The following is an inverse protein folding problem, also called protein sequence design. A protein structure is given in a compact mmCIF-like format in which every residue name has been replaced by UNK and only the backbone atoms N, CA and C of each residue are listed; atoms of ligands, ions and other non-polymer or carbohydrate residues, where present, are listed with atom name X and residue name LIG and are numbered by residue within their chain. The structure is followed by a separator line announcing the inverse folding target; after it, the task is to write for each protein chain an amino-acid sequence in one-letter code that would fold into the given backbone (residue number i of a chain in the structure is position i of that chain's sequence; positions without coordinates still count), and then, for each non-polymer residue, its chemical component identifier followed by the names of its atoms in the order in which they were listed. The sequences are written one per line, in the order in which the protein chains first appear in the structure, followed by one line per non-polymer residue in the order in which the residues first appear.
data_IF_781151343341
#
_entry.id   IF_781151343341
#
_cell.length_a   1.000
_cell.length_b   1.000
_cell.length_c   1.000
_cell.angle_alpha   90.00
_cell.angle_beta   90.00
_cell.angle_gamma   90.00
#
_symmetry.space_group_name_H-M   'P 1'
#
loop_
_entity.id
_entity.type
_entity.pdbx_description
1 polymer ?
#
# COMPACT_ATOMS: atom_id res chain seq x y z
N UNK A 1 -16.38 -53.26 -91.91
CA UNK A 1 -15.76 -54.23 -90.63
C UNK A 1 -14.64 -53.88 -90.48
N UNK A 2 -14.16 -53.73 -89.13
CA UNK A 2 -12.90 -53.68 -88.36
C UNK A 2 -12.17 -55.10 -88.45
N UNK A 3 -11.56 -55.21 -88.94
CA UNK A 3 -10.38 -56.26 -88.85
C UNK A 3 -10.15 -57.15 -87.22
N UNK A 4 -10.66 -58.68 -87.09
CA UNK A 4 -10.14 -59.15 -85.88
C UNK A 4 -9.38 -58.96 -85.30
N UNK A 5 -8.06 -59.00 -86.24
CA UNK A 5 -6.52 -58.69 -85.76
C UNK A 5 -6.53 -57.32 -84.82
N UNK A 6 -7.23 -56.17 -85.86
CA UNK A 6 -7.56 -54.80 -85.54
C UNK A 6 -7.79 -54.79 -84.16
N UNK A 7 -9.23 -55.41 -83.82
CA UNK A 7 -9.82 -55.21 -82.47
C UNK A 7 -8.55 -55.78 -81.37
N UNK A 8 -7.90 -57.09 -81.90
CA UNK A 8 -6.96 -57.76 -80.55
C UNK A 8 -5.67 -57.06 -80.56
N UNK A 9 -5.31 -56.08 -81.36
CA UNK A 9 -3.62 -55.35 -81.15
C UNK A 9 -4.22 -54.15 -80.65
N UNK A 10 -5.18 -53.24 -80.66
CA UNK A 10 -5.95 -52.51 -79.70
C UNK A 10 -6.09 -52.66 -78.47
N UNK A 11 -6.50 -53.84 -78.46
CA UNK A 11 -6.86 -54.38 -76.61
C UNK A 11 -5.82 -54.94 -76.02
N UNK A 12 -4.72 -55.56 -76.93
CA UNK A 12 -3.39 -55.15 -76.48
C UNK A 12 -2.82 -54.26 -75.49
N UNK A 13 -2.76 -53.30 -76.84
CA UNK A 13 -2.10 -52.13 -76.70
C UNK A 13 -3.14 -51.27 -75.42
N UNK A 14 -4.03 -51.54 -75.06
CA UNK A 14 -4.64 -50.64 -74.41
C UNK A 14 -4.38 -51.94 -72.70
N UNK A 15 -4.59 -53.00 -72.74
CA UNK A 15 -3.47 -53.81 -71.66
C UNK A 15 -2.46 -53.18 -71.92
N UNK A 16 -1.71 -53.02 -72.28
CA UNK A 16 0.03 -52.60 -72.12
C UNK A 16 -0.07 -51.28 -71.40
N UNK A 17 -1.02 -50.75 -71.95
CA UNK A 17 -0.72 -48.87 -71.09
C UNK A 17 -1.37 -48.78 -69.84
N UNK A 18 -2.31 -49.78 -69.39
CA UNK A 18 -3.13 -50.06 -68.46
C UNK A 18 -1.87 -50.51 -67.41
N UNK A 19 -1.56 -51.57 -67.90
CA UNK A 19 -0.04 -52.01 -66.91
C UNK A 19 0.93 -50.89 -66.58
N UNK A 20 1.15 -50.33 -67.47
CA UNK A 20 2.07 -48.90 -67.30
C UNK A 20 1.57 -48.03 -66.24
N UNK A 21 0.30 -47.94 -66.29
CA UNK A 21 0.14 -47.03 -65.12
C UNK A 21 -0.06 -48.03 -64.03
N UNK A 22 -0.32 -48.69 -63.40
CA UNK A 22 -0.24 -49.59 -62.14
C UNK A 22 1.19 -49.67 -62.08
N UNK A 23 2.29 -50.10 -62.99
CA UNK A 23 3.40 -50.08 -62.55
C UNK A 23 4.53 -48.15 -61.94
N UNK A 24 3.20 -47.42 -62.03
CA UNK A 24 3.90 -46.04 -61.91
C UNK A 24 3.25 -45.54 -61.10
N UNK A 25 2.04 -45.64 -60.60
CA UNK A 25 0.93 -45.63 -59.94
C UNK A 25 0.92 -46.44 -58.94
N UNK A 26 0.79 -47.80 -58.79
CA UNK A 26 0.38 -48.71 -58.07
C UNK A 26 1.80 -49.89 -57.83
N UNK A 27 2.76 -49.55 -57.91
CA UNK A 27 3.80 -50.46 -58.41
C UNK A 27 4.14 -51.75 -57.41
N UNK A 28 3.82 -51.41 -55.86
CA UNK A 28 3.37 -52.55 -55.15
C UNK A 28 2.86 -53.61 -55.14
N UNK A 29 1.26 -53.16 -55.79
CA UNK A 29 0.17 -53.52 -56.10
C UNK A 29 -0.43 -53.22 -53.78
N UNK A 30 -0.12 -52.10 -54.00
CA UNK A 30 -0.66 -52.30 -52.59
C UNK A 30 -1.85 -51.45 -52.13
N UNK A 31 -3.51 -51.28 -53.53
CA UNK A 31 -4.10 -50.64 -53.38
C UNK A 31 -4.91 -51.65 -54.27
N UNK A 32 -6.02 -52.26 -53.50
CA UNK A 32 -7.02 -52.95 -54.55
C UNK A 32 -7.78 -52.15 -55.79
N UNK A 33 -6.98 -51.46 -56.61
CA UNK A 33 -7.93 -50.50 -57.46
C UNK A 33 -7.16 -51.64 -58.84
N UNK A 34 -8.53 -52.26 -59.85
CA UNK A 34 -7.62 -52.66 -61.27
C UNK A 34 -8.02 -51.34 -62.05
N UNK A 35 -7.07 -51.83 -62.79
CA UNK A 35 -6.56 -51.17 -63.54
C UNK A 35 -7.29 -51.40 -65.01
N UNK A 36 -7.76 -52.11 -65.59
CA UNK A 36 -8.47 -53.27 -66.23
C UNK A 36 -9.85 -52.17 -66.62
N UNK A 37 -10.74 -51.75 -65.22
CA UNK A 37 -11.88 -51.06 -65.14
C UNK A 37 -11.46 -49.35 -65.41
N UNK A 38 -11.04 -48.99 -65.77
CA UNK A 38 -10.18 -47.13 -65.99
C UNK A 38 -10.04 -47.70 -67.99
N UNK A 39 -11.04 -46.46 -68.38
CA UNK A 39 -10.46 -45.81 -69.76
C UNK A 39 -9.54 -45.09 -69.70
N UNK A 40 -8.66 -44.01 -69.17
CA UNK A 40 -7.94 -43.13 -68.95
C UNK A 40 -7.22 -42.97 -67.76
N UNK A 41 -5.31 -43.00 -67.82
CA UNK A 41 -4.62 -42.76 -66.32
C UNK A 41 -5.34 -42.05 -65.19
N UNK A 42 -5.96 -40.98 -66.16
CA UNK A 42 -6.54 -39.64 -65.30
C UNK A 42 -7.31 -39.98 -64.17
N UNK A 43 -8.54 -41.36 -64.77
CA UNK A 43 -9.52 -42.35 -63.95
C UNK A 43 -8.96 -42.71 -62.80
N UNK A 44 -7.76 -43.98 -63.55
CA UNK A 44 -7.34 -44.80 -62.53
C UNK A 44 -6.47 -44.38 -61.43
N UNK A 45 -5.86 -43.14 -61.34
CA UNK A 45 -5.20 -42.31 -60.29
C UNK A 45 -6.01 -41.68 -59.59
N UNK A 46 -6.88 -41.06 -59.93
CA UNK A 46 -8.64 -40.48 -59.33
C UNK A 46 -9.10 -41.77 -57.83
N UNK A 47 -8.87 -42.51 -58.62
CA UNK A 47 -9.46 -43.92 -58.01
C UNK A 47 -8.84 -44.60 -56.86
N UNK A 48 -7.16 -44.78 -57.31
CA UNK A 48 -6.37 -44.24 -56.38
C UNK A 48 -5.97 -43.63 -55.48
N UNK A 49 -6.30 -42.68 -55.67
CA UNK A 49 -6.69 -41.19 -54.47
C UNK A 49 -7.83 -41.26 -53.78
N UNK A 50 -8.77 -41.74 -54.11
CA UNK A 50 -10.02 -42.28 -53.17
C UNK A 50 -9.67 -43.07 -52.65
N UNK A 51 -8.65 -44.31 -52.80
CA UNK A 51 -8.45 -45.34 -51.83
C UNK A 51 -7.30 -44.63 -50.87
N UNK A 52 -6.44 -43.84 -51.04
CA UNK A 52 -5.20 -42.96 -50.49
C UNK A 52 -6.16 -42.57 -49.29
N UNK A 53 -7.12 -41.74 -49.66
CA UNK A 53 -7.90 -40.64 -48.32
C UNK A 53 -8.14 -41.70 -47.81
N UNK A 54 -8.99 -42.83 -47.94
CA UNK A 54 -9.58 -43.92 -47.22
C UNK A 54 -8.87 -44.58 -46.41
N UNK A 55 -7.22 -44.16 -46.69
CA UNK A 55 -6.76 -45.19 -45.78
C UNK A 55 -6.35 -44.20 -44.61
N UNK A 56 -6.02 -43.40 -45.10
CA UNK A 56 -4.81 -42.24 -44.18
C UNK A 56 -6.08 -40.99 -43.90
N UNK A 57 -7.15 -41.05 -44.16
CA UNK A 57 -7.94 -39.82 -43.63
C UNK A 57 -9.06 -40.32 -44.15
N UNK A 58 -9.93 -41.18 -43.43
CA UNK A 58 -11.00 -41.77 -43.49
C UNK A 58 -12.49 -40.92 -43.03
N UNK A 59 -11.98 -39.65 -42.51
CA UNK A 59 -13.38 -38.89 -42.03
C UNK A 59 -12.87 -38.09 -42.89
N UNK A 60 -12.14 -37.94 -44.12
CA UNK A 60 -11.99 -36.46 -44.28
C UNK A 60 -11.62 -35.14 -43.79
N UNK A 61 -11.26 -34.81 -42.67
CA UNK A 61 -10.72 -34.26 -41.64
C UNK A 61 -10.06 -33.08 -42.02
N UNK A 62 -8.66 -33.56 -42.81
CA UNK A 62 -7.71 -33.08 -43.52
C UNK A 62 -7.50 -32.66 -44.58
N UNK A 63 -9.01 -32.60 -45.79
CA UNK A 63 -9.54 -32.38 -46.79
C UNK A 63 -9.18 -30.82 -47.31
N UNK A 64 -8.91 -29.84 -46.41
CA UNK A 64 -9.19 -28.49 -46.81
C UNK A 64 -7.62 -28.13 -46.48
N UNK A 65 -7.17 -28.99 -45.92
CA UNK A 65 -5.09 -28.89 -45.77
C UNK A 65 -4.09 -29.60 -46.48
N UNK A 66 -4.65 -31.04 -46.95
CA UNK A 66 -4.11 -32.13 -47.74
C UNK A 66 -5.06 -32.15 -48.93
N UNK A 67 -4.81 -31.66 -49.82
CA UNK A 67 -5.28 -32.10 -51.34
C UNK A 67 -4.77 -33.47 -51.76
N UNK A 68 -5.60 -34.31 -51.64
CA UNK A 68 -4.68 -35.49 -52.28
C UNK A 68 -4.78 -35.47 -54.13
N UNK A 69 -5.37 -34.05 -54.55
CA UNK A 69 -5.34 -34.29 -55.62
C UNK A 69 -4.09 -33.98 -56.74
N UNK A 70 -3.05 -33.11 -55.73
CA UNK A 70 -1.88 -32.90 -56.08
C UNK A 70 -0.90 -33.83 -55.85
N UNK A 71 -0.84 -34.93 -55.32
CA UNK A 71 0.08 -35.77 -55.23
C UNK A 71 0.11 -37.06 -56.18
N UNK A 72 1.16 -37.20 -56.67
CA UNK A 72 1.59 -38.26 -57.55
C UNK A 72 1.63 -39.10 -57.71
N UNK A 73 2.26 -39.80 -56.52
CA UNK A 73 2.33 -40.87 -55.80
C UNK A 73 1.31 -41.32 -53.93
N UNK A 74 1.52 -42.21 -53.80
CA UNK A 74 0.98 -42.20 -52.30
C UNK A 74 2.38 -41.83 -51.27
N UNK A 75 3.37 -42.57 -51.22
CA UNK A 75 4.49 -42.48 -50.21
C UNK A 75 4.23 -40.29 -50.02
N UNK A 76 4.59 -39.72 -51.05
CA UNK A 76 4.42 -38.27 -50.79
C UNK A 76 3.08 -38.09 -49.82
N UNK A 77 1.84 -38.38 -50.36
CA UNK A 77 0.56 -37.72 -49.93
C UNK A 77 0.71 -38.64 -48.36
N UNK A 78 1.00 -39.69 -48.04
CA UNK A 78 1.01 -40.34 -46.89
C UNK A 78 1.96 -39.26 -45.71
N UNK A 79 3.21 -39.45 -46.49
CA UNK A 79 4.04 -38.26 -45.64
C UNK A 79 3.88 -37.03 -44.90
N UNK A 80 2.68 -36.00 -46.14
CA UNK A 80 2.51 -34.96 -45.77
C UNK A 80 1.37 -34.95 -44.57
N UNK A 81 0.32 -35.76 -44.86
CA UNK A 81 -0.96 -36.42 -43.54
C UNK A 81 -0.02 -36.77 -42.63
N UNK A 82 0.95 -37.69 -42.65
CA UNK A 82 1.55 -38.23 -41.26
C UNK A 82 2.13 -36.50 -40.55
N UNK A 83 2.65 -35.89 -41.36
CA UNK A 83 3.24 -34.69 -40.45
C UNK A 83 2.10 -33.62 -40.42
N UNK A 84 0.95 -33.83 -41.11
CA UNK A 84 -0.09 -32.83 -40.63
C UNK A 84 -0.52 -32.91 -39.42
N UNK A 85 -1.08 -34.81 -39.40
CA UNK A 85 -1.70 -34.89 -38.17
C UNK A 85 -0.41 -34.63 -36.84
N UNK A 86 0.78 -34.76 -36.87
CA UNK A 86 1.94 -34.08 -35.83
C UNK A 86 1.46 -33.21 -35.31
N UNK A 87 1.87 -32.07 -36.66
CA UNK A 87 0.72 -30.73 -36.30
C UNK A 87 -0.34 -30.37 -35.64
N UNK A 88 -1.10 -31.21 -35.64
CA UNK A 88 -2.16 -31.01 -35.57
C UNK A 88 -2.19 -31.50 -34.05
N UNK A 89 -1.33 -32.45 -33.32
CA UNK A 89 -0.92 -33.39 -32.20
C UNK A 89 -0.69 -31.96 -31.14
N UNK A 90 0.47 -31.16 -32.24
CA UNK A 90 1.11 -29.94 -31.32
C UNK A 90 0.07 -28.92 -31.10
N UNK A 91 -0.65 -28.65 -31.94
CA UNK A 91 -1.98 -27.97 -31.41
C UNK A 91 -2.79 -28.16 -30.35
N UNK A 92 -3.49 -29.06 -30.45
CA UNK A 92 -4.01 -29.82 -29.54
C UNK A 92 -3.60 -29.85 -28.28
N UNK A 93 -2.35 -29.79 -28.35
CA UNK A 93 -1.22 -30.05 -26.81
C UNK A 93 -1.11 -28.34 -26.40
N UNK A 94 -1.47 -27.10 -27.02
CA UNK A 94 -0.77 -26.28 -26.96
C UNK A 94 -1.86 -24.75 -26.51
N UNK A 95 -3.14 -25.49 -27.74
CA UNK A 95 -4.34 -25.15 -27.64
C UNK A 95 -5.53 -26.13 -27.74
N UNK A 96 -5.81 -26.30 -26.39
CA UNK A 96 -6.92 -27.50 -25.88
C UNK A 96 -8.06 -27.78 -26.49
N UNK A 97 -9.13 -26.12 -26.72
CA UNK A 97 -10.20 -25.43 -26.24
C UNK A 97 -10.27 -25.09 -27.95
N UNK A 98 -9.15 -24.70 -28.95
CA UNK A 98 -8.97 -24.50 -30.39
C UNK A 98 -9.35 -23.28 -30.23
N UNK A 99 -9.37 -22.07 -29.10
CA UNK A 99 -9.50 -20.62 -29.19
C UNK A 99 -9.28 -19.87 -30.19
N UNK A 100 -7.83 -20.48 -30.80
CA UNK A 100 -7.21 -19.56 -31.78
C UNK A 100 -7.13 -20.15 -32.86
N UNK A 101 -7.40 -19.16 -33.91
CA UNK A 101 -7.82 -19.76 -35.67
C UNK A 101 -6.51 -19.03 -35.81
N UNK A 102 -5.47 -20.66 -36.03
CA UNK A 102 -4.57 -20.95 -36.30
C UNK A 102 -3.74 -22.27 -36.73
N UNK A 103 -3.50 -21.95 -38.18
CA UNK A 103 -2.92 -23.18 -39.04
C UNK A 103 -1.86 -23.57 -38.38
N UNK A 104 -1.34 -24.66 -38.25
CA UNK A 104 -0.15 -25.20 -38.17
C UNK A 104 0.67 -25.11 -38.84
N UNK A 105 0.28 -25.70 -40.13
CA UNK A 105 0.84 -25.59 -41.55
C UNK A 105 1.93 -24.20 -42.09
N UNK A 106 0.95 -23.21 -41.40
CA UNK A 106 1.50 -21.76 -41.94
C UNK A 106 3.35 -21.60 -41.30
N UNK A 107 3.61 -22.37 -40.53
CA UNK A 107 4.91 -22.70 -39.80
C UNK A 107 6.39 -23.65 -40.53
N UNK A 108 7.41 -23.70 -40.46
CA UNK A 108 8.27 -24.49 -41.18
C UNK A 108 8.61 -25.62 -39.72
N UNK A 109 8.77 -25.10 -38.62
CA UNK A 109 8.82 -25.36 -37.62
C UNK A 109 7.78 -25.43 -36.22
N UNK A 110 7.86 -26.41 -35.29
CA UNK A 110 6.93 -26.15 -33.78
C UNK A 110 7.25 -24.84 -33.13
N UNK A 111 8.68 -24.63 -33.04
CA UNK A 111 9.30 -23.78 -32.54
C UNK A 111 8.51 -22.32 -32.53
N UNK A 112 8.32 -22.33 -34.42
CA UNK A 112 8.11 -20.87 -34.81
C UNK A 112 6.11 -21.22 -34.10
N UNK A 113 5.70 -21.93 -34.72
CA UNK A 113 4.15 -21.86 -34.05
C UNK A 113 3.54 -21.51 -32.71
N UNK A 114 4.74 -22.79 -31.54
CA UNK A 114 4.75 -22.20 -29.94
C UNK A 114 4.54 -20.83 -29.90
N UNK A 115 5.85 -20.15 -30.53
CA UNK A 115 5.71 -18.88 -30.46
C UNK A 115 5.14 -18.40 -30.64
N UNK A 116 4.41 -17.95 -31.95
CA UNK A 116 3.40 -17.49 -32.47
C UNK A 116 1.91 -17.43 -31.61
N UNK A 117 1.32 -18.81 -31.47
CA UNK A 117 0.32 -18.83 -30.61
C UNK A 117 1.06 -18.12 -29.44
N UNK A 118 1.65 -18.45 -28.37
CA UNK A 118 1.85 -17.75 -27.33
C UNK A 118 1.52 -16.54 -27.40
N UNK A 119 2.21 -15.71 -28.19
CA UNK A 119 1.88 -14.26 -28.94
C UNK A 119 0.80 -14.00 -28.67
N UNK A 120 -0.19 -15.06 -29.46
CA UNK A 120 -1.59 -14.95 -29.56
C UNK A 120 -2.34 -15.07 -28.32
N UNK A 121 -1.86 -15.67 -27.14
CA UNK A 121 -2.91 -15.74 -25.35
C UNK A 121 -2.24 -14.52 -25.14
N UNK A 122 -1.01 -14.00 -25.12
CA UNK A 122 -0.33 -12.96 -24.51
C UNK A 122 -1.64 -11.44 -25.24
N UNK A 123 -1.88 -11.29 -26.21
CA UNK A 123 -2.38 -10.29 -26.92
C UNK A 123 -3.85 -10.13 -26.30
N UNK A 124 -4.70 -11.58 -26.50
CA UNK A 124 -6.05 -11.73 -25.70
C UNK A 124 -5.88 -11.87 -23.72
N UNK A 125 -5.23 -12.41 -23.29
CA UNK A 125 -5.09 -12.21 -21.79
C UNK A 125 -4.87 -11.10 -20.86
N UNK A 126 -3.17 -10.40 -21.75
CA UNK A 126 -2.64 -9.88 -21.39
C UNK A 126 -2.43 -8.50 -22.35
N UNK A 127 -3.61 -7.81 -23.19
CA UNK A 127 -3.16 -7.32 -24.08
C UNK A 127 -2.17 -5.66 -23.87
N UNK A 128 -2.38 -5.01 -22.74
CA UNK A 128 -1.88 -3.77 -21.95
C UNK A 128 -0.28 -4.20 -21.38
N UNK A 129 0.23 -5.47 -21.41
CA UNK A 129 1.44 -5.82 -20.59
C UNK A 129 1.67 -5.58 -18.88
N UNK A 130 0.17 -5.49 -18.74
CA UNK A 130 0.19 -5.49 -17.11
C UNK A 130 1.04 -6.21 -16.39
N UNK A 131 1.15 -7.42 -17.07
CA UNK A 131 1.72 -8.73 -16.15
C UNK A 131 3.05 -9.21 -16.90
N UNK A 132 3.77 -8.43 -16.63
CA UNK A 132 5.27 -8.96 -17.54
C UNK A 132 5.75 -9.82 -17.26
N UNK A 133 5.81 -10.29 -15.80
CA UNK A 133 6.52 -11.43 -15.29
C UNK A 133 6.05 -12.44 -15.62
N UNK A 134 4.86 -12.84 -16.25
CA UNK A 134 4.43 -13.95 -16.26
C UNK A 134 4.97 -14.76 -17.88
N UNK A 135 6.44 -15.38 -17.23
CA UNK A 135 6.82 -15.90 -18.49
C UNK A 135 6.34 -17.30 -19.25
N UNK A 136 6.44 -16.43 -20.78
CA UNK A 136 5.42 -17.55 -21.14
C UNK A 136 6.45 -18.49 -21.89
N UNK A 137 8.14 -19.11 -21.99
CA UNK A 137 8.60 -20.02 -21.95
C UNK A 137 8.24 -20.76 -20.68
N UNK A 138 7.87 -21.10 -19.77
CA UNK A 138 7.59 -21.92 -18.46
C UNK A 138 6.27 -22.42 -18.93
N UNK A 139 4.89 -22.26 -19.77
CA UNK A 139 3.91 -22.14 -19.66
C UNK A 139 3.39 -23.07 -20.41
N UNK A 140 2.84 -24.55 -20.29
CA UNK A 140 2.77 -25.44 -20.62
C UNK A 140 1.42 -25.73 -21.61
N UNK A 141 0.58 -24.94 -21.60
CA UNK A 141 -0.69 -24.69 -22.44
C UNK A 141 -1.91 -23.01 -22.32
N UNK A 142 -2.35 -23.15 -22.98
CA UNK A 142 -2.96 -21.65 -22.55
C UNK A 142 -3.95 -21.19 -21.53
N UNK A 143 -4.36 -22.77 -21.07
CA UNK A 143 -5.36 -22.80 -19.75
C UNK A 143 -4.28 -22.34 -18.13
N UNK A 144 -3.11 -22.59 -18.22
CA UNK A 144 -1.99 -22.36 -17.68
C UNK A 144 -1.87 -21.23 -17.61
N UNK A 145 -1.41 -20.59 -18.41
CA UNK A 145 -1.53 -19.29 -18.78
C UNK A 145 -1.93 -18.07 -18.45
N UNK A 146 -3.73 -18.13 -19.09
CA UNK A 146 -4.98 -17.33 -18.51
C UNK A 146 -4.88 -17.61 -17.05
N UNK A 147 -4.94 -19.10 -16.38
CA UNK A 147 -5.13 -18.87 -14.85
C UNK A 147 -4.41 -17.81 -14.42
N UNK A 148 -3.18 -18.12 -14.51
CA UNK A 148 -1.91 -17.13 -14.23
C UNK A 148 -2.54 -15.58 -14.36
N UNK A 149 -2.58 -15.33 -15.70
CA UNK A 149 -2.79 -14.30 -15.37
C UNK A 149 -3.95 -13.49 -14.41
N UNK A 150 -5.08 -14.59 -14.37
CA UNK A 150 -6.46 -14.13 -14.00
C UNK A 150 -6.05 -14.25 -12.28
N UNK A 151 -5.53 -15.08 -11.58
CA UNK A 151 -4.73 -14.92 -10.27
C UNK A 151 -4.28 -13.57 -10.12
N UNK A 152 -3.17 -13.28 -11.10
CA UNK A 152 -2.77 -12.05 -10.76
C UNK A 152 -3.97 -10.76 -10.56
N UNK A 153 -4.92 -11.29 -11.84
CA UNK A 153 -5.65 -9.86 -11.80
C UNK A 153 -6.55 -10.10 -10.32
N UNK A 154 -7.11 -11.17 -10.02
CA UNK A 154 -7.69 -11.40 -8.82
C UNK A 154 -6.67 -10.89 -7.88
N UNK A 155 -5.52 -11.03 -7.04
CA UNK A 155 -5.06 -10.50 -6.42
C UNK A 155 -4.46 -8.72 -6.28
N UNK A 156 -4.15 -8.37 -7.36
CA UNK A 156 -4.60 -6.84 -7.85
C UNK A 156 -6.02 -6.63 -7.36
N UNK A 157 -6.96 -6.79 -7.79
CA UNK A 157 -8.13 -5.99 -7.59
C UNK A 157 -8.92 -6.39 -6.04
N UNK A 158 -8.38 -7.50 -5.62
CA UNK A 158 -8.77 -7.70 -4.07
C UNK A 158 -7.61 -6.67 -3.26
N UNK A 159 -6.15 -6.55 -3.42
CA UNK A 159 -5.48 -5.55 -2.67
C UNK A 159 -5.11 -4.52 -3.46
N UNK A 160 -5.15 -4.49 -4.81
CA UNK A 160 -4.85 -2.57 -5.17
C UNK A 160 -5.25 -2.68 -6.21
N UNK A 161 -6.71 -2.21 -5.84
CA UNK A 161 -7.96 -2.47 -6.79
C UNK A 161 -7.58 -0.95 -8.18
N UNK A 162 -6.92 0.19 -7.25
CA UNK A 162 -6.36 1.19 -8.02
C UNK A 162 -5.35 1.76 -8.77
N UNK A 163 -4.35 0.50 -8.63
CA UNK A 163 -3.20 0.28 -8.99
C UNK A 163 -2.16 1.60 -8.57
N UNK A 164 -2.44 1.81 -7.40
CA UNK A 164 -1.90 3.00 -6.38
C UNK A 164 -0.47 3.14 -6.12
N UNK A 165 0.20 1.70 -5.96
CA UNK A 165 1.48 0.95 -6.07
C UNK A 165 1.75 0.71 -7.09
N UNK A 166 1.63 0.62 -8.41
CA UNK A 166 2.13 0.03 -9.40
C UNK A 166 3.06 -0.75 -9.14
N UNK A 167 2.63 -2.06 -8.51
CA UNK A 167 3.28 -3.26 -8.30
C UNK A 167 2.50 -4.37 -9.26
N UNK A 168 3.39 -5.01 -10.06
CA UNK A 168 3.25 -6.18 -10.74
C UNK A 168 2.98 -7.33 -9.80
N UNK A 169 1.81 -8.07 -9.61
CA UNK A 169 1.98 -8.78 -8.84
C UNK A 169 2.31 -10.08 -10.00
N UNK A 170 2.46 -10.34 -11.29
CA UNK A 170 3.39 -11.29 -11.72
C UNK A 170 4.57 -11.79 -10.77
N UNK A 171 5.46 -10.17 -10.55
CA UNK A 171 6.64 -11.25 -10.09
C UNK A 171 6.55 -11.64 -8.82
N UNK A 172 5.42 -12.12 -8.60
CA UNK A 172 5.76 -12.83 -7.07
C UNK A 172 5.55 -14.42 -7.62
N UNK A 173 5.57 -15.31 -6.43
CA UNK A 173 5.29 -16.70 -6.73
C UNK A 173 3.42 -17.44 -6.18
N UNK A 174 3.47 -16.46 -5.11
CA UNK A 174 2.24 -16.37 -4.40
C UNK A 174 1.66 -15.04 -4.08
N UNK A 175 0.50 -14.56 -3.46
CA UNK A 175 -0.62 -13.83 -3.29
C UNK A 175 0.05 -13.08 -1.86
N UNK A 176 0.70 -14.32 -1.33
CA UNK A 176 1.31 -13.61 0.43
C UNK A 176 2.43 -13.02 -0.34
N UNK A 177 3.36 -12.90 -0.81
CA UNK A 177 4.37 -12.51 -1.25
C UNK A 177 4.40 -10.78 -1.94
N UNK A 178 3.23 -10.84 -2.47
CA UNK A 178 2.60 -9.69 -3.18
C UNK A 178 1.97 -8.92 -2.25
N UNK A 179 1.48 -9.57 -1.45
CA UNK A 179 0.94 -8.82 -0.25
C UNK A 179 1.85 -7.93 0.75
N UNK A 180 2.96 -9.00 1.05
CA UNK A 180 4.35 -8.48 1.97
C UNK A 180 4.68 -7.17 1.20
N UNK A 181 4.93 -6.98 -0.07
CA UNK A 181 5.41 -5.95 -0.70
C UNK A 181 4.60 -5.00 -0.71
N UNK A 182 3.32 -4.92 -0.80
CA UNK A 182 2.59 -3.98 -0.59
C UNK A 182 2.14 -3.64 0.88
N UNK A 183 2.44 -4.10 1.93
CA UNK A 183 2.26 -3.77 3.01
C UNK A 183 3.47 -3.09 3.32
N UNK A 184 4.30 -3.52 3.39
CA UNK A 184 6.36 -2.83 2.61
C UNK A 184 5.85 -1.18 2.39
N UNK A 185 4.88 -1.11 1.49
CA UNK A 185 4.54 0.12 0.90
C UNK A 185 3.56 0.88 1.87
N UNK A 186 2.86 0.42 2.27
CA UNK A 186 1.83 1.36 3.15
C UNK A 186 2.59 1.32 4.64
N UNK A 187 3.68 0.43 5.17
CA UNK A 187 4.85 1.55 5.74
C UNK A 187 5.35 2.38 5.74
N UNK A 188 5.98 2.50 4.05
CA UNK A 188 6.61 3.99 3.69
C UNK A 188 5.75 4.74 3.38
N UNK A 189 4.31 4.31 3.43
CA UNK A 189 3.41 5.62 3.13
C UNK A 189 2.63 6.16 4.59
N UNK A 190 2.49 5.30 5.56
CA UNK A 190 1.98 6.31 6.53
C UNK A 190 2.64 6.40 7.82
N UNK A 191 3.63 5.30 7.99
CA UNK A 191 4.60 5.28 9.04
C UNK A 191 6.25 5.22 8.67
N UNK A 192 6.57 6.69 7.68
CA UNK A 192 8.03 6.62 6.94
C UNK A 192 8.89 6.42 7.60
N UNK A 193 9.10 7.34 9.30
CA UNK A 193 9.88 7.21 10.38
C UNK A 193 9.61 6.08 10.90
N UNK A 194 8.66 4.99 11.28
CA UNK A 194 8.46 3.61 12.18
C UNK A 194 8.42 4.70 13.71
N UNK A 195 7.52 5.47 13.43
CA UNK A 195 7.49 6.13 14.72
C UNK A 195 6.21 5.44 15.52
N UNK A 196 5.71 4.64 14.95
CA UNK A 196 4.90 3.66 15.62
C UNK A 196 5.36 2.29 15.35
N UNK A 197 6.11 1.91 16.14
CA UNK A 197 7.05 0.64 16.24
C UNK A 197 6.25 -0.92 16.51
N UNK A 198 5.16 -0.57 17.18
CA UNK A 198 4.74 -1.63 17.76
C UNK A 198 3.22 -2.41 16.59
N UNK A 199 2.75 -1.19 15.55
CA UNK A 199 2.07 -1.33 14.55
C UNK A 199 2.87 -2.09 13.63
N UNK A 200 2.46 -3.10 13.35
CA UNK A 200 3.16 -4.37 12.09
C UNK A 200 2.10 -4.55 11.11
N UNK A 201 2.28 -3.74 9.98
CA UNK A 201 1.07 -4.17 8.86
C UNK A 201 1.27 -5.39 8.65
N UNK A 202 1.80 -6.32 9.43
CA UNK A 202 1.67 -7.92 9.23
C UNK A 202 0.22 -8.25 9.36
N UNK A 203 0.29 -7.42 10.36
CA UNK A 203 -1.32 -7.92 11.80
C UNK A 203 -2.83 -7.00 11.01
N UNK A 204 -2.45 -6.57 9.96
CA UNK A 204 -4.11 -6.12 9.24
C UNK A 204 -3.81 -6.65 7.80
N UNK A 205 -5.33 -6.73 7.63
CA UNK A 205 -5.82 -7.43 6.33
C UNK A 205 -5.56 -6.68 4.85
N UNK A 206 -5.73 -5.00 5.07
CA UNK A 206 -5.37 -4.34 4.23
C UNK A 206 -5.36 -2.82 4.56
N UNK A 207 -4.98 -2.16 3.77
CA UNK A 207 -4.18 -0.99 3.95
C UNK A 207 -4.93 -0.01 4.35
N UNK A 208 -6.43 0.16 4.58
CA UNK A 208 -7.65 1.12 4.82
C UNK A 208 -7.87 0.81 6.77
N UNK A 209 -7.53 -0.57 7.09
CA UNK A 209 -7.46 -0.97 8.14
C UNK A 209 -6.15 -0.66 8.60
N UNK A 210 -4.69 -0.52 8.18
CA UNK A 210 -3.42 -0.39 8.64
C UNK A 210 -3.10 1.43 9.00
N UNK A 211 -3.60 2.13 7.95
CA UNK A 211 -3.79 3.22 7.83
C UNK A 211 -4.87 3.72 8.84
N UNK A 212 -5.91 3.34 9.23
CA UNK A 212 -6.50 3.91 10.51
C UNK A 212 -5.96 3.74 11.95
N UNK A 213 -5.64 2.08 12.05
CA UNK A 213 -4.57 2.29 13.45
C UNK A 213 -3.53 3.07 13.24
N UNK A 214 -3.12 3.86 12.54
CA UNK A 214 -2.18 4.73 12.48
C UNK A 214 -2.51 6.41 12.87
N UNK A 215 -3.41 6.30 11.82
CA UNK A 215 -4.37 7.92 11.94
C UNK A 215 -5.03 7.70 13.59
N UNK A 216 -4.88 7.02 14.51
CA UNK A 216 -5.69 7.20 15.81
C UNK A 216 -4.68 7.20 16.56
N UNK A 217 -3.18 6.83 16.59
CA UNK A 217 -2.12 6.83 17.20
C UNK A 217 -1.26 8.12 17.05
N UNK A 218 -1.79 8.57 15.34
CA UNK A 218 -1.33 10.15 15.05
C UNK A 218 -2.39 11.38 16.30
N UNK A 219 -3.37 10.53 15.95
CA UNK A 219 -4.24 11.98 16.81
C UNK A 219 -4.23 12.16 18.44
N UNK A 220 -4.28 10.30 18.64
CA UNK A 220 -3.63 10.75 20.28
C UNK A 220 -2.60 11.60 20.87
N UNK A 221 -1.63 11.28 19.95
CA UNK A 221 -0.33 12.43 20.08
C UNK A 221 -0.36 13.75 20.17
N UNK A 222 -1.39 14.03 18.78
CA UNK A 222 -1.43 15.43 18.14
C UNK A 222 -2.44 15.69 19.31
N UNK A 223 -3.48 15.04 20.09
CA UNK A 223 -4.44 15.45 21.37
C UNK A 223 -3.60 15.85 22.35
N UNK A 224 -2.69 15.18 22.80
CA UNK A 224 -2.13 14.89 24.35
C UNK A 224 -0.65 15.28 24.86
N UNK A 225 0.10 14.88 23.25
CA UNK A 225 1.56 15.06 23.18
C UNK A 225 1.99 15.73 21.97
N UNK A 226 1.23 16.83 21.53
CA UNK A 226 2.06 17.61 20.23
C UNK A 226 2.91 17.41 19.74
N UNK A 227 3.76 17.65 20.70
CA UNK A 227 5.61 17.95 20.56
C UNK A 227 6.06 16.62 20.63
N UNK A 228 5.47 15.76 20.87
CA UNK A 228 6.06 14.48 21.20
C UNK A 228 7.15 14.65 22.38
N UNK A 229 6.79 15.66 23.40
CA UNK A 229 7.91 15.73 24.39
C UNK A 229 8.38 14.29 25.80
N UNK A 230 7.63 13.99 25.67
CA UNK A 230 7.82 12.37 26.60
C UNK A 230 8.00 11.60 25.57
N UNK A 231 8.08 11.35 24.73
CA UNK A 231 8.89 10.09 23.40
C UNK A 231 7.94 8.80 23.44
N UNK A 232 6.49 8.71 24.63
CA UNK A 232 5.98 7.63 24.27
C UNK A 232 5.62 7.54 23.38
N UNK A 233 5.59 6.23 22.75
CA UNK A 233 5.28 5.29 21.31
C UNK A 233 3.80 4.84 21.70
N UNK A 234 2.46 5.51 20.97
CA UNK A 234 1.25 5.36 21.31
C UNK A 234 0.95 4.23 20.99
N UNK A 235 1.88 3.56 20.17
CA UNK A 235 1.63 2.15 19.53
C UNK A 235 1.65 1.21 20.47
N UNK A 236 2.20 1.57 21.34
CA UNK A 236 2.95 0.64 22.55
C UNK A 236 1.42 0.35 23.94
N UNK A 237 0.49 1.23 23.40
CA UNK A 237 -0.47 1.21 24.35
C UNK A 237 -2.22 0.70 23.39
N UNK A 238 -2.64 -0.15 23.91
CA UNK A 238 -4.27 -1.07 23.13
C UNK A 238 -5.16 0.28 23.19
N UNK A 239 -5.65 1.18 24.12
CA UNK A 239 -5.97 2.66 23.95
C UNK A 239 -5.73 3.60 24.28
N UNK A 240 -6.67 4.83 23.84
CA UNK A 240 -6.44 5.80 23.78
C UNK A 240 -6.02 6.31 25.22
N UNK A 241 -6.87 5.52 26.31
CA UNK A 241 -6.90 6.19 27.64
C UNK A 241 -5.71 5.34 28.52
N UNK A 242 -5.41 4.22 28.06
CA UNK A 242 -3.77 3.98 28.51
C UNK A 242 -2.57 4.71 27.81
N UNK A 243 -2.51 5.31 26.59
CA UNK A 243 -1.74 6.06 26.14
C UNK A 243 -1.82 7.52 27.09
N UNK A 244 -3.09 8.02 27.21
CA UNK A 244 -3.31 9.52 28.11
C UNK A 244 -2.78 8.59 30.08
N UNK A 245 -3.03 7.95 30.36
CA UNK A 245 -2.19 6.99 31.87
C UNK A 245 -1.28 7.09 31.43
N UNK A 246 -0.08 6.40 30.67
CA UNK A 246 1.24 6.58 30.38
C UNK A 246 1.92 8.21 30.43
N UNK A 247 0.66 9.28 29.91
CA UNK A 247 1.09 10.85 30.00
C UNK A 247 1.43 11.39 31.33
N UNK A 248 0.03 10.76 32.01
CA UNK A 248 -0.74 11.25 33.63
C UNK A 248 0.70 11.01 34.42
N UNK A 249 0.95 9.94 34.10
CA UNK A 249 2.47 8.89 35.40
C UNK A 249 4.23 9.95 34.73
N UNK A 250 4.02 10.02 33.53
CA UNK A 250 4.88 10.98 33.25
C UNK A 250 5.16 12.46 33.99
N UNK A 251 3.73 13.42 33.71
CA UNK A 251 4.00 14.29 34.43
C UNK A 251 3.75 14.37 35.59
N UNK A 252 3.27 12.94 36.31
CA UNK A 252 3.03 13.44 37.95
C UNK A 252 5.18 12.95 38.18
N UNK A 253 5.49 12.28 37.47
CA UNK A 253 7.18 11.75 38.04
C UNK A 253 7.74 13.63 37.50
N UNK A 254 7.41 14.32 36.51
CA UNK A 254 8.21 15.39 36.68
C UNK A 254 7.85 16.38 37.11
N UNK A 255 6.77 16.76 37.96
CA UNK A 255 6.07 17.49 38.65
C UNK A 255 5.68 17.38 40.22
N UNK A 256 5.34 16.02 40.42
CA UNK A 256 5.57 16.17 41.58
C UNK A 256 5.91 14.65 42.29
N UNK A 257 7.15 13.97 41.57
CA UNK A 257 8.13 12.67 42.15
C UNK A 257 7.85 12.20 43.30
N UNK A 258 7.49 13.17 44.37
CA UNK A 258 7.80 12.74 45.50
C UNK A 258 6.64 12.71 46.25
N UNK A 259 5.57 12.85 45.31
CA UNK A 259 3.94 12.85 46.11
C UNK A 259 3.32 13.49 46.94
N UNK A 260 3.94 14.68 47.22
CA UNK A 260 3.95 16.02 47.80
C UNK A 260 2.11 16.68 47.64
N UNK A 261 1.69 16.64 46.82
CA UNK A 261 0.72 17.32 46.61
C UNK A 261 -0.56 16.44 46.96
N UNK A 262 -1.45 16.61 46.70
CA UNK A 262 -2.65 16.12 47.63
C UNK A 262 -3.46 16.37 46.03
N UNK A 263 -2.99 16.53 45.09
CA UNK A 263 -3.84 16.56 43.47
C UNK A 263 -3.68 14.90 42.59
N UNK A 264 -4.74 14.48 42.62
CA UNK A 264 -5.06 13.12 41.62
C UNK A 264 -4.91 13.43 40.27
N UNK A 265 -3.58 13.00 39.58
CA UNK A 265 -3.01 13.35 37.83
C UNK A 265 -4.26 13.01 37.20
N UNK A 266 -5.09 11.91 37.46
CA UNK A 266 -6.38 11.18 36.66
C UNK A 266 -7.32 11.87 36.15
N UNK A 267 -7.86 12.90 37.61
CA UNK A 267 -8.51 14.31 37.40
C UNK A 267 -8.56 15.21 35.79
N UNK A 268 -6.93 14.81 35.57
CA UNK A 268 -6.31 16.02 34.15
C UNK A 268 -5.98 14.78 32.67
N UNK A 269 -6.73 15.29 31.76
CA UNK A 269 -7.01 15.32 30.40
C UNK A 269 -5.90 16.06 29.60
N UNK A 270 -4.83 17.02 30.36
CA UNK A 270 -3.91 17.92 29.78
C UNK A 270 -2.71 18.10 30.92
N UNK A 271 -1.28 18.13 30.15
CA UNK A 271 -0.43 18.73 31.29
C UNK A 271 -0.86 20.08 32.02
N UNK A 272 -0.86 20.97 31.10
CA UNK A 272 -1.19 22.47 31.46
C UNK A 272 -2.34 22.82 32.59
N UNK A 273 -3.76 21.76 32.69
CA UNK A 273 -4.24 21.86 33.65
C UNK A 273 -3.69 21.04 35.19
N UNK A 274 -2.97 20.25 35.24
CA UNK A 274 -2.51 19.37 36.10
C UNK A 274 -1.31 20.34 36.85
N UNK A 275 -0.32 20.89 35.88
CA UNK A 275 0.11 22.21 36.78
C UNK A 275 -0.43 23.14 36.93
N UNK A 276 -1.26 23.45 36.72
CA UNK A 276 -2.42 24.59 37.35
C UNK A 276 -2.75 24.49 38.32
N UNK A 277 -3.31 23.30 38.39
CA UNK A 277 -3.74 22.84 39.60
C UNK A 277 -2.28 22.30 40.76
N UNK A 278 -1.64 22.04 40.41
CA UNK A 278 -0.12 21.75 41.40
C UNK A 278 0.04 23.57 42.04
N UNK A 279 0.61 24.18 40.98
CA UNK A 279 0.42 25.63 41.37
C UNK A 279 -0.34 26.07 42.55
N UNK A 280 -1.62 25.92 42.15
CA UNK A 280 -2.75 26.28 43.57
C UNK A 280 -2.44 25.72 44.56
N UNK A 281 -2.49 24.53 44.35
CA UNK A 281 -2.51 23.51 45.91
C UNK A 281 -1.29 23.84 46.28
N UNK A 282 0.13 24.30 45.97
CA UNK A 282 1.01 24.45 46.46
C UNK A 282 0.90 26.11 47.17
N UNK A 283 0.23 26.93 46.25
CA UNK A 283 -0.09 28.37 46.97
C UNK A 283 -1.07 28.38 48.12
N UNK A 284 -2.16 27.54 47.98
CA UNK A 284 -2.54 26.95 49.34
C UNK A 284 -2.42 26.59 50.33
N UNK A 285 -1.58 25.72 50.55
CA UNK A 285 -0.54 25.03 51.17
C UNK A 285 0.32 26.07 52.23
N UNK A 286 1.30 26.89 51.39
CA UNK A 286 2.23 27.81 51.31
C UNK A 286 2.12 28.88 51.97
N UNK A 287 1.07 29.59 50.76
CA UNK A 287 0.77 30.83 50.85
C UNK A 287 -0.77 31.06 51.26
N UNK A 288 -1.31 30.44 52.45
CA UNK A 288 -2.62 30.50 52.63
C UNK A 288 -2.98 32.53 53.38
N UNK A 289 -2.40 32.67 53.13
CA UNK A 289 -3.00 34.51 53.00
C UNK A 289 -3.03 34.85 51.61
N UNK A 290 -2.44 34.26 50.27
CA UNK A 290 -2.58 34.16 48.69
C UNK A 290 -2.22 35.82 48.93
N UNK A 291 -0.94 36.11 49.42
CA UNK A 291 -0.09 37.58 49.46
C UNK A 291 0.54 37.53 47.79
N UNK A 292 0.80 36.03 47.33
CA UNK A 292 1.39 36.21 45.80
C UNK A 292 0.42 35.83 44.59
N UNK A 293 -0.07 36.83 44.10
CA UNK A 293 -0.87 36.48 43.04
C UNK A 293 -0.65 36.69 41.72
N UNK A 294 0.83 36.97 41.65
CA UNK A 294 1.47 37.01 40.16
C UNK A 294 2.28 36.29 39.73
N UNK A 295 2.12 35.09 40.46
CA UNK A 295 2.90 33.59 40.22
C UNK A 295 2.38 32.76 38.89
N UNK A 296 2.94 32.61 37.99
CA UNK A 296 2.45 32.55 36.60
C UNK A 296 2.76 30.51 36.81
N UNK A 297 2.11 29.74 36.67
CA UNK A 297 2.52 28.08 36.84
C UNK A 297 3.20 28.06 35.55
N UNK A 298 3.76 28.34 34.64
CA UNK A 298 5.01 28.38 33.78
C UNK A 298 6.04 28.73 34.39
N UNK A 299 6.30 29.13 35.25
CA UNK A 299 7.81 29.78 35.78
C UNK A 299 8.42 28.36 37.01
N UNK A 300 7.54 27.48 37.58
CA UNK A 300 7.45 26.45 38.38
C UNK A 300 7.95 25.29 37.76
N UNK A 301 8.79 24.29 38.16
CA UNK A 301 8.31 22.65 37.65
C UNK A 301 8.25 21.98 38.77
N UNK A 302 8.16 22.21 39.98
CA UNK A 302 8.49 21.41 41.38
C UNK A 302 8.27 22.09 42.42
N UNK A 303 7.19 21.95 43.72
CA UNK A 303 7.24 22.76 44.44
C UNK A 303 8.18 23.03 45.24
N UNK A 304 9.58 22.41 44.97
CA UNK A 304 10.93 23.18 45.37
C UNK A 304 11.26 24.43 45.05
N UNK A 305 10.56 24.12 43.09
CA UNK A 305 11.09 25.92 42.21
C UNK A 305 10.48 26.85 42.79
N UNK A 306 9.27 26.36 43.60
CA UNK A 306 7.68 27.45 43.92
C UNK A 306 8.58 28.00 45.35
N UNK A 307 8.71 27.04 46.02
CA UNK A 307 9.45 27.78 47.70
C UNK A 307 10.38 28.61 47.70
N UNK A 308 11.74 28.47 46.41
CA UNK A 308 12.55 29.04 46.37
C UNK A 308 12.07 30.24 46.31
N UNK A 309 11.16 30.49 45.16
CA UNK A 309 10.66 31.82 44.98
C UNK A 309 9.50 32.54 45.56
N UNK A 310 9.01 32.10 46.41
CA UNK A 310 8.13 32.22 47.39
C UNK A 310 8.66 32.75 48.45
N UNK A 311 10.04 31.74 48.85
CA UNK A 311 11.22 32.81 49.95
C UNK A 311 11.81 34.09 49.71
N UNK A 312 12.09 33.98 48.40
CA UNK A 312 12.57 35.60 47.89
C UNK A 312 11.79 36.25 47.66
N UNK A 313 10.47 36.37 47.15
CA UNK A 313 9.67 37.31 47.47
C UNK A 313 9.26 38.04 48.85
N UNK A 314 8.98 37.08 49.75
CA UNK A 314 9.22 37.58 51.29
C UNK A 314 10.33 37.71 51.76
N UNK A 315 11.44 37.72 51.47
CA UNK A 315 12.86 38.40 51.57
C UNK A 315 12.68 40.24 50.59
N UNK A 316 12.23 39.98 50.15
CA UNK A 316 12.29 41.21 49.41
C UNK A 316 11.15 42.41 50.12
N UNK A 317 10.23 41.74 50.31
CA UNK A 317 9.28 42.51 51.05
C UNK A 317 9.98 43.11 52.26
N UNK A 318 10.76 41.75 53.41
CA UNK A 318 11.39 42.11 54.68
C UNK A 318 12.62 43.33 54.23
N UNK A 319 13.49 43.20 53.34
CA UNK A 319 14.63 44.29 52.56
C UNK A 319 13.88 45.96 52.39
N UNK A 320 12.72 45.99 51.40
CA UNK A 320 11.77 46.95 50.76
C UNK A 320 11.31 47.56 51.79
N UNK A 321 10.45 46.69 52.29
CA UNK A 321 9.05 47.04 53.23
C UNK A 321 8.54 46.35 54.93
N UNK A 322 9.76 46.48 55.50
CA UNK A 322 10.48 45.98 56.83
C UNK A 322 8.90 46.15 57.80
N UNK A 323 8.27 47.12 57.73
CA UNK A 323 7.46 47.93 58.58
C UNK A 323 6.44 46.92 58.03
N UNK A 324 5.98 46.49 56.59
CA UNK A 324 4.75 46.15 56.09
C UNK A 324 3.68 47.49 55.70
N UNK A 325 4.36 48.75 55.76
CA UNK A 325 3.29 49.80 55.03
C UNK A 325 2.85 49.50 53.66
N UNK A 326 3.78 49.11 52.99
CA UNK A 326 3.29 48.93 51.67
C UNK A 326 3.26 47.21 51.37
N UNK A 327 2.26 46.38 51.94
CA UNK A 327 2.01 44.79 52.33
C UNK A 327 1.38 45.05 50.87
N UNK A 328 0.22 45.41 50.16
CA UNK A 328 -0.46 45.41 49.40
C UNK A 328 0.22 45.49 48.16
N UNK A 329 1.36 45.63 47.81
CA UNK A 329 2.45 45.64 46.66
C UNK A 329 2.63 44.41 46.50
N UNK A 330 2.14 43.22 45.61
CA UNK A 330 2.64 42.02 45.61
C UNK A 330 3.70 41.90 44.35
N UNK A 331 5.11 41.21 44.86
CA UNK A 331 6.18 40.96 44.63
C UNK A 331 5.97 40.29 43.31
N UNK A 332 4.86 39.08 43.44
CA UNK A 332 5.11 38.72 42.09
C UNK A 332 5.17 38.83 40.60
N UNK A 333 4.69 39.78 41.03
CA UNK A 333 4.07 40.77 39.36
C UNK A 333 5.62 41.43 38.79
N UNK A 334 6.85 41.42 40.03
CA UNK A 334 7.94 41.78 39.75
C UNK A 334 9.07 40.57 39.15
N UNK A 335 9.91 40.96 38.26
CA UNK A 335 10.83 40.24 37.70
C UNK A 335 12.13 39.95 38.57
N UNK A 336 12.11 41.14 39.28
CA UNK A 336 13.04 41.21 40.37
C UNK A 336 13.73 41.75 41.25
N UNK A 337 14.25 41.88 42.44
CA UNK A 337 14.15 42.87 43.40
C UNK A 337 14.03 44.38 43.67
N UNK A 338 15.02 44.83 42.22
CA UNK A 338 15.24 46.03 41.54
C UNK A 338 13.86 46.69 41.47
N UNK A 339 12.67 45.61 40.58
CA UNK A 339 11.54 46.45 40.27
C UNK A 339 11.16 46.87 41.18
N UNK A 340 11.33 46.05 42.29
CA UNK A 340 9.90 45.77 43.62
C UNK A 340 10.30 47.19 44.62
N UNK A 341 11.67 46.85 44.47
CA UNK A 341 12.43 48.31 44.84
C UNK A 341 11.83 49.68 44.68
N UNK A 342 11.94 49.72 43.46
CA UNK A 342 11.68 50.85 42.67
C UNK A 342 9.70 51.24 42.65
N UNK A 343 9.12 49.96 42.97
CA UNK A 343 7.81 49.86 43.23
C UNK A 343 7.29 50.70 44.58
N UNK A 344 8.09 50.43 45.44
CA UNK A 344 7.97 50.64 46.90
C UNK A 344 8.16 51.98 46.71
N UNK A 345 10.00 52.67 46.85
CA UNK A 345 9.77 53.80 46.56
C UNK A 345 9.69 54.97 46.50
N UNK A 346 8.72 54.57 45.10
CA UNK A 346 7.85 55.44 44.23
C UNK A 346 6.28 55.83 44.99
N UNK A 347 5.93 54.67 46.06
CA UNK A 347 4.57 54.57 46.68
C UNK A 347 5.17 55.22 47.79
N UNK A 348 6.26 55.16 48.24
CA UNK A 348 6.96 55.95 49.14
C UNK A 348 7.00 57.59 49.40
N UNK A 349 7.22 57.78 47.91
CA UNK A 349 7.58 58.80 47.13
C UNK A 349 6.21 59.98 47.23
N UNK A 350 5.47 59.49 46.91
CA UNK A 350 4.02 59.75 47.08
C UNK A 350 3.12 59.79 48.00
N UNK A 351 3.75 59.22 49.01
CA UNK A 351 3.08 59.40 50.80
C UNK A 351 3.69 60.44 51.08
N UNK A 352 5.09 60.53 50.74
CA UNK A 352 5.54 61.73 51.33
C UNK A 352 5.50 63.30 51.14
N UNK A 353 5.27 63.32 49.81
CA UNK A 353 4.76 64.07 48.84
C UNK A 353 4.08 64.88 49.30
N UNK A 354 2.42 64.09 49.11
CA UNK A 354 1.33 64.41 49.17
C UNK A 354 0.31 64.35 50.41
N UNK A 355 0.64 63.22 51.35
CA UNK A 355 0.08 63.22 52.54
C UNK A 355 1.04 62.71 53.43
N UNK A 356 2.63 63.61 54.17
CA UNK A 356 3.60 63.76 54.50
C UNK A 356 3.06 63.23 56.43
N UNK A 357 1.65 63.92 56.63
CA UNK A 357 1.44 63.83 58.10
C UNK A 357 0.48 62.96 58.30
N UNK A 358 0.27 61.70 57.54
CA UNK A 358 -0.73 61.17 57.09
C UNK A 358 -2.05 61.02 57.92
N UNK A 359 -2.63 61.93 56.95
CA UNK A 359 -4.24 62.99 56.85
C UNK A 359 -5.08 62.28 56.83
N UNK A 360 -4.64 61.28 55.60
CA UNK A 360 -5.64 60.48 55.14
C UNK A 360 -5.26 58.85 55.15
N UNK A 361 -5.09 58.10 56.72
CA UNK A 361 -4.58 57.27 56.64
C UNK A 361 -6.20 56.05 56.30
N UNK A 362 -6.62 56.26 55.44
CA UNK A 362 -7.91 55.20 54.82
C UNK A 362 -7.39 55.25 53.54
N UNK A 363 -6.14 56.22 52.88
CA UNK A 363 -5.78 56.38 51.15
C UNK A 363 -4.53 55.62 51.34
N UNK A 364 -4.50 54.62 50.93
CA UNK A 364 -3.26 53.76 50.52
C UNK A 364 -2.73 54.04 49.47
N UNK A 365 -1.65 54.83 49.07
CA UNK A 365 -1.15 54.32 47.55
C UNK A 365 -0.75 53.31 46.78
N UNK A 366 -0.61 52.41 47.87
CA UNK A 366 -0.60 50.86 46.92
C UNK A 366 -1.74 51.07 46.24
N UNK A 367 -2.41 51.29 46.40
CA UNK A 367 -4.41 51.00 45.90
C UNK A 367 -4.49 51.76 44.57
N UNK A 368 -3.52 52.65 43.88
CA UNK A 368 -3.37 53.29 42.76
C UNK A 368 -2.18 53.07 41.60
N UNK A 369 -2.58 53.37 40.56
CA UNK A 369 -1.47 52.86 39.87
C UNK A 369 -0.89 54.28 38.84
N UNK A 370 -1.23 55.46 39.34
CA UNK A 370 -0.67 56.59 39.00
C UNK A 370 -0.85 57.23 39.92
N UNK A 371 0.13 58.26 40.61
CA UNK A 371 0.42 59.64 41.27
C UNK A 371 -0.81 60.74 40.73
N UNK A 372 -1.36 60.64 39.62
CA UNK A 372 -2.55 61.37 39.60
C UNK A 372 -3.85 60.79 40.36
N UNK A 373 -4.12 59.70 39.93
CA UNK A 373 -5.41 58.60 40.76
C UNK A 373 -5.07 58.89 42.39
N UNK A 374 -4.10 58.91 42.55
CA UNK A 374 -3.83 59.01 44.33
C UNK A 374 -3.63 60.26 44.70
N UNK A 375 -3.39 61.64 43.90
CA UNK A 375 -3.83 62.76 44.67
C UNK A 375 -4.92 63.33 44.33
N UNK A 376 -5.78 62.34 43.68
CA UNK A 376 -7.20 63.10 43.25
C UNK A 376 -7.79 62.39 44.18
N UNK A 377 -7.79 61.16 44.93
CA UNK A 377 -7.96 60.56 46.27
C UNK A 377 -7.90 61.12 47.07
N UNK A 378 -7.15 61.76 47.64
CA UNK A 378 -6.51 62.93 48.68
C UNK A 378 -7.16 63.74 48.88
N UNK A 379 -8.17 64.29 47.44
CA UNK A 379 -8.73 65.34 47.66
C UNK A 379 -10.66 65.19 47.95
N UNK A 380 -11.13 64.29 47.89
CA UNK A 380 -12.01 63.45 48.30
C UNK A 380 -12.67 63.37 49.42
#
# INVERSE_FOLDING_TARGET
MISRKRIIRFAIGTMMRQDRWEKKYNANHQFDVNQYDYFTSKEYVNALREKWQDLEDPECELEDYVDVSKYSNYDDYACDVVEYKSRLEWRDQWDCDREFDFNPCDFEYEEYDVKALKRAWKKEYDPYNEFAHVDLEWVNDVNEYRNRIDECREWKDEHDPNDEYHVDPSQFDDEEEYVDELRGLWKRKYDYFNEFSSIDPQDYRDEYTYSGAIEDKKYWMNKYDKNNAYKLDPSDCDGEEEYLDALRSCWQGKYDPDFKCNIDVDDYDCEKEYRKALVQDWQDTYDQQHRFNGFRFERFKTVDDYLVEYNDRLNWMKQCDAEGKYSKLDPSYCDNLIQYKHQVNLRKAWKNKYDPNNEFPSVDPCDYKSVEDYNEALKR
#
